data_IF_682732969308
#
_entry.id   IF_682732969308
#
_cell.length_a   1.000
_cell.length_b   1.000
_cell.length_c   1.000
_cell.angle_alpha   90.00
_cell.angle_beta   90.00
_cell.angle_gamma   90.00
#
_symmetry.space_group_name_H-M   'P 1'
#
loop_
_entity.id
_entity.type
_entity.pdbx_description
1 polymer ?
#
# COMPACT_ATOMS: atom_id res chain seq x y z
N UNK A 1 58.16 11.15 51.51
CA UNK A 1 57.41 9.77 50.90
C UNK A 1 56.41 9.39 50.50
N UNK A 2 55.96 9.45 51.96
CA UNK A 2 54.75 9.20 52.77
C UNK A 2 53.67 10.06 52.16
N UNK A 3 53.78 11.21 52.31
CA UNK A 3 52.97 12.20 51.88
C UNK A 3 52.75 12.69 50.61
N UNK A 4 54.01 12.01 49.57
CA UNK A 4 53.86 12.54 48.17
C UNK A 4 52.68 11.14 47.20
N UNK A 5 52.85 10.23 48.36
CA UNK A 5 51.89 9.08 47.59
C UNK A 5 50.18 9.32 48.00
N UNK A 6 50.06 10.27 49.23
CA UNK A 6 48.88 10.23 49.69
C UNK A 6 48.12 10.96 49.19
N UNK A 7 49.28 12.36 48.35
CA UNK A 7 48.47 13.82 47.75
C UNK A 7 48.02 12.47 46.30
N UNK A 8 48.94 12.03 45.50
CA UNK A 8 49.01 11.61 44.41
C UNK A 8 47.57 10.43 43.99
N UNK A 9 47.60 9.96 45.30
CA UNK A 9 45.66 9.08 45.54
C UNK A 9 44.67 10.11 45.74
N UNK A 10 44.96 11.03 46.43
CA UNK A 10 43.66 12.01 46.38
C UNK A 10 43.60 13.01 45.21
N UNK A 11 44.40 13.35 44.71
CA UNK A 11 44.26 13.73 42.76
C UNK A 11 43.91 12.64 41.87
N UNK A 12 44.42 11.25 42.28
CA UNK A 12 43.18 10.23 41.03
C UNK A 12 41.90 10.43 41.50
N UNK A 13 41.47 10.17 42.89
CA UNK A 13 40.07 10.34 43.47
C UNK A 13 38.78 11.50 42.49
N UNK A 14 39.60 12.58 42.05
CA UNK A 14 39.03 13.55 41.45
C UNK A 14 38.47 13.68 39.97
N UNK A 15 38.71 12.57 39.39
CA UNK A 15 38.84 12.30 38.24
C UNK A 15 37.20 11.44 37.59
N UNK A 16 36.13 11.99 37.90
CA UNK A 16 34.98 11.59 37.58
C UNK A 16 33.91 12.43 38.11
N UNK A 17 34.06 13.42 37.56
CA UNK A 17 33.07 14.82 37.67
C UNK A 17 32.33 15.06 36.22
N UNK A 18 31.68 14.58 36.13
CA UNK A 18 30.34 14.67 34.77
C UNK A 18 30.09 16.39 34.75
N UNK A 19 30.02 16.75 33.82
CA UNK A 19 29.91 17.94 33.92
C UNK A 19 28.16 18.30 33.36
N UNK A 20 27.64 18.08 34.06
CA UNK A 20 26.15 17.77 33.79
C UNK A 20 25.50 19.40 33.81
N UNK A 21 24.49 20.28 33.18
CA UNK A 21 23.70 21.56 33.99
C UNK A 21 22.65 21.56 34.30
N UNK A 22 22.47 21.64 35.21
CA UNK A 22 20.83 21.36 36.12
C UNK A 22 20.50 22.96 36.28
N UNK A 23 19.31 23.06 36.14
CA UNK A 23 18.61 24.46 36.38
C UNK A 23 17.63 23.71 37.20
N UNK A 24 17.61 24.47 38.65
CA UNK A 24 17.03 23.91 39.40
C UNK A 24 16.24 23.04 39.97
N UNK A 25 17.40 22.07 39.24
CA UNK A 25 17.52 20.54 39.95
C UNK A 25 19.14 20.11 40.47
N UNK A 26 19.02 19.24 42.02
CA UNK A 26 19.82 18.84 42.35
C UNK A 26 20.53 17.80 41.31
N UNK A 27 19.81 16.91 40.70
CA UNK A 27 19.85 15.72 40.71
C UNK A 27 19.46 15.49 38.77
N UNK A 28 20.96 16.51 37.92
CA UNK A 28 20.39 16.26 36.34
C UNK A 28 20.38 15.06 35.84
N UNK A 29 19.47 14.47 34.81
CA UNK A 29 19.04 13.17 34.17
C UNK A 29 20.12 13.38 32.94
N UNK A 30 20.71 14.65 32.49
CA UNK A 30 21.22 14.21 31.31
C UNK A 30 22.13 15.95 31.02
N UNK A 31 22.80 15.99 29.90
CA UNK A 31 23.41 16.59 29.51
C UNK A 31 23.04 18.56 30.45
N UNK A 32 21.79 18.49 30.00
CA UNK A 32 21.27 19.47 30.20
C UNK A 32 19.60 19.09 30.74
N UNK A 33 18.97 19.63 32.08
CA UNK A 33 17.99 19.58 32.48
C UNK A 33 17.66 20.90 33.29
N UNK A 34 16.45 21.26 32.58
CA UNK A 34 15.51 22.47 33.51
C UNK A 34 14.30 21.36 34.21
N UNK A 35 14.36 21.56 35.46
CA UNK A 35 13.17 21.21 36.37
C UNK A 35 12.47 22.43 36.57
N UNK A 36 10.79 22.27 35.93
CA UNK A 36 10.42 23.41 36.12
C UNK A 36 9.65 23.97 37.39
N UNK A 37 9.65 22.85 38.16
CA UNK A 37 8.96 22.90 39.94
C UNK A 37 9.81 22.79 40.95
N UNK A 38 11.26 22.63 40.63
CA UNK A 38 12.29 21.78 41.41
C UNK A 38 11.59 20.66 42.16
N UNK A 39 10.88 20.03 42.22
CA UNK A 39 10.48 19.10 42.98
C UNK A 39 10.79 17.73 42.52
N UNK A 40 12.48 17.71 41.48
CA UNK A 40 12.89 16.21 41.32
C UNK A 40 13.25 15.64 42.89
N UNK A 41 12.80 14.75 43.25
CA UNK A 41 14.07 13.57 44.16
C UNK A 41 14.73 13.05 43.45
N UNK A 42 15.64 12.65 44.02
CA UNK A 42 16.96 11.59 43.74
C UNK A 42 16.93 10.47 42.76
N UNK A 43 15.84 10.12 42.60
CA UNK A 43 15.06 9.37 41.35
C UNK A 43 13.68 9.91 41.52
N UNK A 44 13.42 10.63 40.41
CA UNK A 44 12.38 11.66 40.32
C UNK A 44 10.90 10.21 39.73
N UNK A 45 9.93 10.60 39.63
CA UNK A 45 8.41 9.68 39.30
C UNK A 45 8.14 10.71 37.79
N UNK A 46 7.48 9.85 37.68
CA UNK A 46 6.62 10.11 36.19
C UNK A 46 5.86 11.29 36.53
N UNK A 47 5.65 11.75 37.58
CA UNK A 47 4.98 12.84 38.04
C UNK A 47 5.36 14.12 38.25
N UNK A 48 6.45 14.13 38.72
CA UNK A 48 7.56 14.90 38.84
C UNK A 48 8.39 15.93 37.48
N UNK A 49 8.80 14.25 36.35
CA UNK A 49 9.14 14.80 35.15
C UNK A 49 8.53 15.40 34.38
N UNK A 50 7.46 15.35 34.70
CA UNK A 50 6.11 16.36 33.46
C UNK A 50 6.48 17.73 33.44
N UNK A 51 6.95 18.00 34.25
CA UNK A 51 7.27 19.19 34.41
C UNK A 51 8.65 19.86 33.87
N UNK A 52 9.49 18.59 33.17
CA UNK A 52 11.05 18.99 32.67
C UNK A 52 11.01 19.03 31.52
N UNK A 53 12.58 19.62 30.92
CA UNK A 53 12.97 19.95 30.01
C UNK A 53 14.26 19.15 30.00
N UNK A 54 14.85 17.68 28.99
CA UNK A 54 15.68 16.65 29.60
C UNK A 54 16.52 16.52 28.64
N UNK A 55 17.83 17.16 28.07
CA UNK A 55 18.60 16.92 26.71
C UNK A 55 19.25 15.45 27.19
N UNK A 56 19.13 14.87 26.54
CA UNK A 56 20.41 13.54 26.89
C UNK A 56 21.22 13.37 25.53
N UNK A 57 22.20 12.31 25.40
CA UNK A 57 22.92 11.74 24.66
C UNK A 57 23.35 10.19 24.40
N UNK A 58 22.81 9.50 23.82
CA UNK A 58 22.49 8.07 23.46
C UNK A 58 24.15 7.60 23.59
N UNK A 59 24.36 6.20 23.50
CA UNK A 59 25.44 5.59 22.68
C UNK A 59 25.70 5.49 21.82
N UNK A 60 25.13 6.38 20.86
CA UNK A 60 26.23 6.68 19.42
C UNK A 60 26.69 8.28 18.96
N UNK A 61 26.48 9.02 20.20
CA UNK A 61 26.51 10.37 20.63
C UNK A 61 25.61 11.08 19.53
N UNK A 62 24.40 10.65 19.62
CA UNK A 62 23.32 11.52 19.29
C UNK A 62 22.26 11.99 20.25
N UNK A 63 22.34 13.37 20.14
CA UNK A 63 21.43 14.35 21.15
C UNK A 63 20.12 14.19 21.04
N UNK A 64 18.88 13.90 22.06
CA UNK A 64 17.64 14.14 22.19
C UNK A 64 16.86 14.89 23.31
N UNK A 65 16.16 15.39 22.94
CA UNK A 65 15.02 16.36 23.95
C UNK A 65 14.07 16.15 24.29
N UNK A 66 13.75 15.10 25.64
CA UNK A 66 12.56 15.12 26.43
C UNK A 66 11.57 16.09 27.10
N UNK A 67 10.50 16.31 26.66
CA UNK A 67 9.39 17.05 27.46
C UNK A 67 8.48 16.17 28.41
N UNK A 68 8.74 15.78 29.72
CA UNK A 68 7.58 15.45 30.25
C UNK A 68 7.80 13.54 29.78
N UNK A 69 8.34 13.17 29.79
CA UNK A 69 8.75 11.36 30.33
C UNK A 69 10.00 10.99 29.66
N UNK A 70 10.15 9.85 30.03
CA UNK A 70 11.73 9.03 29.47
C UNK A 70 11.98 8.37 28.45
N UNK A 71 13.40 9.42 27.08
CA UNK A 71 13.16 9.17 26.44
C UNK A 71 13.37 7.50 25.64
N UNK A 72 13.00 7.30 24.57
CA UNK A 72 13.80 6.35 23.10
C UNK A 72 14.77 6.63 22.93
N UNK A 73 15.64 5.67 22.84
CA UNK A 73 17.19 5.59 21.68
C UNK A 73 17.17 5.80 20.30
N UNK A 74 15.58 6.38 19.65
CA UNK A 74 15.37 6.59 18.53
C UNK A 74 14.69 7.44 18.25
N UNK A 75 14.55 8.34 19.26
CA UNK A 75 13.25 9.30 19.45
C UNK A 75 14.35 10.47 19.50
N UNK A 76 14.57 11.61 18.46
CA UNK A 76 15.13 12.80 18.69
C UNK A 76 14.23 14.06 19.28
N UNK A 77 12.65 13.83 19.24
CA UNK A 77 12.01 14.72 20.02
C UNK A 77 10.65 13.74 20.52
N UNK A 78 10.25 13.35 21.57
CA UNK A 78 9.06 12.45 21.78
C UNK A 78 8.07 13.11 22.82
N UNK A 79 6.95 13.04 22.58
CA UNK A 79 5.68 13.31 22.72
C UNK A 79 5.10 12.08 23.77
N UNK A 80 5.22 12.03 24.70
CA UNK A 80 4.73 10.23 25.59
C UNK A 80 3.33 10.67 26.89
N UNK A 81 2.45 11.40 26.61
CA UNK A 81 1.34 11.61 27.20
C UNK A 81 -0.05 10.85 26.19
N UNK A 82 -0.27 10.21 27.10
CA UNK A 82 -1.25 9.10 26.50
C UNK A 82 -2.72 9.62 26.25
N UNK A 83 -2.49 10.73 26.77
CA UNK A 83 -4.19 11.47 26.32
C UNK A 83 -3.15 12.77 25.80
N UNK A 84 -2.44 13.04 25.15
CA UNK A 84 -2.16 14.18 24.18
C UNK A 84 -1.47 14.47 23.25
N UNK A 85 -1.52 15.08 22.27
CA UNK A 85 -0.84 14.78 20.85
C UNK A 85 -0.13 16.19 20.33
N UNK A 86 0.49 15.55 19.40
CA UNK A 86 1.29 16.99 18.64
C UNK A 86 0.27 18.13 18.16
N UNK A 87 -0.23 19.81 18.38
CA UNK A 87 -0.83 20.28 18.09
C UNK A 87 0.34 21.01 16.67
N UNK A 88 -0.26 21.12 15.67
CA UNK A 88 0.07 21.73 14.57
C UNK A 88 0.15 23.40 14.69
N UNK A 89 0.76 24.54 14.37
CA UNK A 89 0.03 25.58 13.62
C UNK A 89 -1.18 25.52 13.28
N UNK A 90 -2.36 25.98 13.44
CA UNK A 90 -3.64 26.14 13.05
C UNK A 90 -3.96 27.08 12.28
N UNK A 91 -3.70 27.17 10.66
CA UNK A 91 -3.89 28.22 9.94
C UNK A 91 -5.29 27.68 8.66
N UNK A 92 -5.24 29.24 8.69
CA UNK A 92 -6.92 28.86 7.41
C UNK A 92 -6.01 29.00 5.69
N UNK A 93 -6.06 28.11 5.49
CA UNK A 93 -5.25 28.19 4.13
C UNK A 93 -6.42 28.72 3.29
N UNK A 94 -5.65 29.82 2.11
CA UNK A 94 -6.66 30.52 0.98
C UNK A 94 -6.70 29.52 -0.38
N UNK A 95 -5.43 28.53 -0.79
CA UNK A 95 -5.17 27.82 -1.42
C UNK A 95 -4.34 27.43 -1.60
N UNK A 96 -3.93 26.32 -2.41
CA UNK A 96 -2.90 25.05 -2.41
C UNK A 96 -1.14 26.21 -2.84
N UNK A 97 -1.60 27.39 -3.11
CA UNK A 97 -0.25 28.00 -3.34
C UNK A 97 -0.26 29.08 -2.06
N UNK A 98 -0.84 29.43 -1.24
CA UNK A 98 -1.14 30.52 -0.26
C UNK A 98 0.63 30.69 0.60
N UNK A 99 0.93 31.79 0.04
CA UNK A 99 1.98 32.34 0.37
C UNK A 99 2.57 33.53 1.50
N UNK A 100 1.05 33.80 1.69
CA UNK A 100 0.86 35.25 2.71
C UNK A 100 0.00 35.14 3.65
N UNK A 101 -0.66 33.38 4.22
CA UNK A 101 -1.12 33.23 5.48
C UNK A 101 0.22 32.48 5.70
N UNK A 102 0.87 32.14 5.71
CA UNK A 102 2.19 31.82 5.92
C UNK A 102 3.45 31.94 5.17
N UNK A 103 3.87 33.28 5.61
CA UNK A 103 5.09 34.01 4.83
C UNK A 103 6.19 33.44 4.14
N UNK A 104 6.78 32.70 3.09
CA UNK A 104 7.56 32.92 2.94
C UNK A 104 8.18 31.45 3.53
N UNK A 105 7.43 30.40 2.92
CA UNK A 105 7.39 29.30 3.89
C UNK A 105 8.19 28.28 2.93
N UNK A 106 9.23 27.46 4.31
CA UNK A 106 10.31 26.49 4.06
C UNK A 106 9.67 24.94 3.21
N UNK A 107 10.27 24.38 2.54
CA UNK A 107 10.28 23.28 2.40
C UNK A 107 10.06 22.52 3.14
N UNK A 108 8.96 21.73 3.30
CA UNK A 108 8.67 20.28 4.38
C UNK A 108 8.02 20.78 5.74
N UNK A 109 7.27 22.45 5.40
CA UNK A 109 6.69 22.94 6.85
C UNK A 109 5.58 22.12 7.19
N UNK A 110 5.23 22.11 8.18
CA UNK A 110 3.76 21.49 8.48
C UNK A 110 2.88 22.20 9.23
N UNK A 111 1.53 22.34 8.66
CA UNK A 111 0.78 22.74 9.75
C UNK A 111 -0.75 22.03 9.58
N UNK A 112 -1.94 22.57 10.52
CA UNK A 112 -3.04 22.53 10.72
C UNK A 112 -4.33 22.79 10.03
N UNK A 113 -4.28 22.96 8.68
CA UNK A 113 -5.60 23.85 7.93
C UNK A 113 -6.74 23.50 8.37
N UNK A 114 -7.40 24.55 9.11
CA UNK A 114 -8.24 24.87 9.82
C UNK A 114 -9.81 25.04 8.69
N UNK A 115 -9.53 25.43 7.69
CA UNK A 115 -10.64 25.30 6.66
C UNK A 115 -11.11 23.99 5.89
N UNK A 116 -10.13 23.58 5.58
CA UNK A 116 -10.26 22.08 5.40
C UNK A 116 -10.06 20.73 6.11
N UNK A 117 -10.21 20.99 7.22
CA UNK A 117 -9.77 20.30 8.22
C UNK A 117 -8.37 19.20 8.58
N UNK A 118 -7.34 19.35 7.40
CA UNK A 118 -6.38 18.33 7.46
C UNK A 118 -5.28 19.02 7.27
N UNK A 119 -3.87 17.73 7.80
CA UNK A 119 -2.90 18.50 7.85
C UNK A 119 -2.11 18.57 6.60
N UNK A 120 -1.31 20.01 6.18
CA UNK A 120 -0.69 20.05 5.06
C UNK A 120 0.52 20.17 5.30
N UNK A 121 1.85 20.01 4.07
CA UNK A 121 3.05 20.26 4.22
C UNK A 121 3.12 21.16 3.06
N UNK A 122 4.47 22.21 3.55
CA UNK A 122 4.74 22.92 1.70
C UNK A 122 6.10 22.18 0.92
N UNK A 123 5.81 21.79 -0.34
CA UNK A 123 6.43 21.05 -1.15
C UNK A 123 7.81 22.20 -1.34
N UNK A 124 7.93 23.58 -1.52
CA UNK A 124 8.33 23.70 -1.89
C UNK A 124 7.78 25.07 -2.86
N UNK A 125 6.76 25.06 -3.82
CA UNK A 125 6.06 25.70 -4.38
C UNK A 125 4.37 25.85 -3.84
N UNK A 126 4.13 24.49 -3.34
CA UNK A 126 2.32 24.21 -2.86
C UNK A 126 2.41 23.66 -1.84
N UNK A 127 1.42 23.88 -0.96
CA UNK A 127 0.45 23.36 -0.13
C UNK A 127 -0.17 22.04 -0.71
N UNK A 128 1.08 20.59 0.16
CA UNK A 128 -0.16 19.39 0.11
C UNK A 128 -0.49 19.13 0.76
N UNK A 129 -1.75 18.38 0.72
CA UNK A 129 -2.53 17.55 1.67
C UNK A 129 -1.96 16.42 1.93
N UNK A 130 -1.79 16.05 3.55
CA UNK A 130 -0.99 15.01 4.08
C UNK A 130 -2.30 14.16 3.98
N UNK A 131 -2.28 13.24 3.08
CA UNK A 131 -3.36 12.17 2.69
C UNK A 131 -3.59 10.96 3.62
N UNK A 132 -4.58 10.82 4.57
CA UNK A 132 -4.06 8.94 5.14
C UNK A 132 -5.20 8.06 4.76
N UNK A 133 -6.23 8.59 3.96
CA UNK A 133 -6.79 7.54 3.06
C UNK A 133 -6.25 6.48 2.47
N UNK A 134 -6.21 5.27 3.01
CA UNK A 134 -6.13 4.59 1.66
C UNK A 134 -6.91 4.40 1.09
N UNK A 135 -6.76 4.45 -0.46
CA UNK A 135 -7.79 4.16 -1.67
C UNK A 135 -8.47 2.99 -0.88
N UNK A 136 -9.64 3.15 -1.03
CA UNK A 136 -9.93 2.00 -0.45
C UNK A 136 -10.48 1.62 -1.66
N UNK A 137 -9.68 0.26 -2.15
CA UNK A 137 -10.59 -1.11 -2.92
C UNK A 137 -10.33 -0.51 -4.39
N UNK A 138 -9.84 0.17 -4.79
CA UNK A 138 -9.64 0.72 -6.24
C UNK A 138 -7.53 -0.48 -6.78
N UNK A 139 -7.88 -1.28 -6.17
CA UNK A 139 -6.71 -2.16 -6.49
C UNK A 139 -6.70 -3.07 -7.96
N UNK A 140 -6.08 -2.33 -8.91
CA UNK A 140 -6.20 -3.41 -10.10
C UNK A 140 -5.38 -4.33 -9.78
N UNK A 141 -6.52 -5.72 -10.00
CA UNK A 141 -5.46 -6.92 -9.78
C UNK A 141 -4.97 -7.60 -11.24
N UNK A 142 -4.01 -7.82 -11.43
CA UNK A 142 -3.53 -8.21 -13.03
C UNK A 142 -3.41 -9.87 -12.68
N UNK A 143 -4.27 -10.72 -13.68
CA UNK A 143 -3.22 -12.18 -13.72
C UNK A 143 -2.86 -12.45 -15.42
N UNK A 144 -1.78 -13.17 -15.27
CA UNK A 144 -1.72 -14.28 -16.35
C UNK A 144 -2.79 -15.31 -16.83
N UNK A 145 -2.78 -15.97 -17.63
CA UNK A 145 -3.27 -17.32 -18.08
C UNK A 145 -2.68 -18.32 -17.43
N UNK A 146 -2.52 -19.03 -16.46
CA UNK A 146 -1.25 -20.28 -16.41
C UNK A 146 -0.97 -21.44 -16.52
N UNK A 147 -1.95 -21.77 -17.41
CA UNK A 147 -2.10 -22.87 -18.27
C UNK A 147 -2.95 -22.40 -19.75
N UNK A 148 -2.49 -23.51 -20.72
CA UNK A 148 -2.34 -23.08 -22.13
C UNK A 148 -4.16 -23.53 -21.96
N UNK A 149 -5.09 -22.93 -22.42
CA UNK A 149 -6.19 -22.98 -22.49
C UNK A 149 -7.30 -23.24 -24.03
N UNK A 150 -7.38 -24.29 -24.82
CA UNK A 150 -8.44 -24.88 -26.02
C UNK A 150 -9.88 -24.49 -25.59
N UNK A 151 -10.50 -23.69 -27.07
CA UNK A 151 -11.84 -23.83 -27.00
C UNK A 151 -12.38 -24.94 -27.06
N UNK A 152 -13.63 -24.98 -26.35
CA UNK A 152 -14.22 -26.53 -26.70
C UNK A 152 -15.66 -25.77 -27.12
N UNK A 153 -16.18 -26.67 -27.78
CA UNK A 153 -17.33 -26.47 -28.42
C UNK A 153 -18.79 -26.98 -27.68
N UNK A 154 -19.79 -25.77 -27.82
CA UNK A 154 -20.82 -25.59 -27.19
C UNK A 154 -21.85 -25.20 -28.19
N UNK A 155 -23.25 -25.59 -27.81
CA UNK A 155 -24.57 -25.06 -28.12
C UNK A 155 -24.95 -24.18 -27.26
N UNK A 156 -25.57 -22.87 -27.90
CA UNK A 156 -25.63 -21.59 -27.16
C UNK A 156 -27.18 -21.94 -26.49
N UNK A 157 -27.04 -22.55 -25.34
CA UNK A 157 -28.50 -22.95 -24.78
C UNK A 157 -28.69 -22.57 -23.26
N UNK A 158 -27.59 -21.19 -23.05
CA UNK A 158 -27.86 -20.24 -22.06
C UNK A 158 -27.49 -20.99 -20.88
N UNK A 159 -26.16 -21.72 -21.18
CA UNK A 159 -25.38 -22.13 -19.94
C UNK A 159 -24.43 -22.23 -20.02
N UNK A 160 -23.39 -21.83 -19.59
CA UNK A 160 -21.79 -21.72 -19.63
C UNK A 160 -21.38 -22.74 -19.60
N UNK A 161 -20.57 -23.12 -20.71
CA UNK A 161 -19.70 -24.15 -20.85
C UNK A 161 -18.09 -23.86 -21.73
N UNK A 162 -17.32 -24.90 -21.28
CA UNK A 162 -16.36 -24.60 -22.21
C UNK A 162 -14.88 -24.85 -21.41
N UNK A 163 -13.55 -24.43 -21.84
CA UNK A 163 -12.38 -24.84 -20.83
C UNK A 163 -12.19 -23.36 -19.74
N UNK A 164 -11.96 -24.04 -18.67
CA UNK A 164 -11.82 -22.92 -17.36
C UNK A 164 -10.46 -22.28 -17.89
N UNK A 165 -10.69 -21.10 -17.63
CA UNK A 165 -9.31 -19.78 -18.03
C UNK A 165 -8.88 -19.84 -16.92
N UNK A 166 -8.00 -20.47 -16.09
CA UNK A 166 -6.77 -20.91 -15.06
C UNK A 166 -6.37 -19.09 -14.88
N UNK A 167 -6.23 -18.39 -14.42
CA UNK A 167 -6.15 -17.06 -14.38
C UNK A 167 -5.58 -16.78 -12.72
N UNK A 168 -5.91 -18.08 -11.65
CA UNK A 168 -5.22 -18.09 -10.77
C UNK A 168 -5.40 -19.58 -10.54
N UNK A 169 -4.19 -19.84 -9.50
CA UNK A 169 -3.96 -21.72 -9.66
C UNK A 169 -5.42 -22.82 -9.80
N UNK A 170 -6.50 -22.22 -9.09
CA UNK A 170 -7.85 -22.82 -8.61
C UNK A 170 -9.07 -22.61 -10.21
N UNK A 171 -8.20 -21.49 -10.77
CA UNK A 171 -9.32 -20.62 -11.83
C UNK A 171 -10.67 -20.17 -11.43
N UNK A 172 -10.44 -19.59 -9.94
CA UNK A 172 -11.18 -18.82 -9.79
C UNK A 172 -11.07 -17.82 -9.26
N UNK A 173 -11.60 -16.68 -9.06
CA UNK A 173 -11.25 -15.53 -8.46
C UNK A 173 -12.32 -14.99 -7.43
N UNK A 174 -11.76 -14.98 -5.95
CA UNK A 174 -12.22 -15.12 -4.67
C UNK A 174 -12.44 -13.51 -4.52
N UNK A 175 -13.79 -13.32 -4.47
CA UNK A 175 -14.70 -11.66 -4.05
C UNK A 175 -14.14 -11.40 -2.74
N UNK A 176 -13.49 -10.64 -2.45
CA UNK A 176 -13.17 -10.22 -1.07
C UNK A 176 -14.29 -9.55 -0.20
N UNK A 177 -14.81 -8.61 -1.10
CA UNK A 177 -16.00 -7.46 -0.11
C UNK A 177 -16.84 -7.74 -1.18
N UNK A 178 -18.17 -7.30 -0.51
CA UNK A 178 -19.63 -7.07 -1.28
C UNK A 178 -19.40 -5.80 -2.44
N UNK A 179 -19.72 -5.51 -3.36
CA UNK A 179 -19.66 -4.52 -4.51
C UNK A 179 -19.74 -4.97 -5.84
N UNK A 180 -19.61 -3.70 -6.64
CA UNK A 180 -19.55 -3.79 -8.23
C UNK A 180 -18.18 -3.64 -8.48
N UNK A 181 -17.61 -5.43 -9.36
CA UNK A 181 -16.66 -5.37 -10.12
C UNK A 181 -16.71 -5.53 -11.22
N UNK A 182 -15.82 -5.24 -11.91
CA UNK A 182 -15.33 -5.00 -13.74
C UNK A 182 -13.86 -5.97 -13.43
N UNK A 183 -13.78 -7.07 -14.84
CA UNK A 183 -13.05 -8.00 -15.56
C UNK A 183 -12.99 -7.44 -16.82
N UNK A 184 -11.94 -7.25 -16.84
CA UNK A 184 -11.34 -7.26 -18.22
C UNK A 184 -10.08 -8.07 -18.35
N UNK A 185 -10.40 -9.11 -19.87
CA UNK A 185 -9.70 -10.37 -20.33
C UNK A 185 -9.17 -9.94 -21.44
N UNK A 186 -7.68 -9.92 -22.10
CA UNK A 186 -7.22 -9.69 -23.10
C UNK A 186 -7.05 -11.14 -23.47
N UNK A 187 -7.77 -11.68 -24.53
CA UNK A 187 -7.74 -12.96 -25.17
C UNK A 187 -6.54 -12.97 -25.69
N UNK A 188 -5.63 -13.44 -26.05
CA UNK A 188 -4.27 -14.11 -27.25
C UNK A 188 -4.51 -15.24 -27.45
N UNK A 189 -3.83 -15.59 -28.52
CA UNK A 189 -4.32 -17.38 -29.01
C UNK A 189 -4.05 -16.96 -30.58
N UNK A 190 -4.81 -17.97 -31.13
CA UNK A 190 -4.71 -18.71 -32.43
C UNK A 190 -5.17 -19.47 -32.76
N UNK A 191 -5.85 -19.52 -33.80
CA UNK A 191 -5.89 -21.83 -34.23
C UNK A 191 -5.79 -22.73 -33.88
N UNK A 192 -6.02 -23.32 -33.17
CA UNK A 192 -5.09 -24.99 -32.59
C UNK A 192 -5.38 -25.73 -34.00
N UNK A 193 -5.78 -25.83 -34.55
CA UNK A 193 -5.86 -26.49 -35.76
C UNK A 193 -5.66 -25.72 -37.20
N UNK A 194 -4.55 -26.21 -37.86
CA UNK A 194 -4.35 -25.23 -39.89
C UNK A 194 -5.83 -24.99 -40.03
N UNK A 195 -6.68 -23.96 -40.86
CA UNK A 195 -7.69 -24.16 -41.44
C UNK A 195 -7.15 -23.93 -42.56
N UNK A 196 -7.42 -24.56 -44.01
CA UNK A 196 -6.35 -24.06 -44.77
C UNK A 196 -7.33 -23.09 -45.88
N UNK A 197 -8.59 -22.15 -45.36
CA UNK A 197 -9.20 -21.41 -45.93
C UNK A 197 -9.67 -20.33 -44.74
N UNK A 198 -9.52 -19.11 -45.04
CA UNK A 198 -10.48 -17.98 -43.71
C UNK A 198 -11.60 -18.44 -43.71
N UNK A 199 -12.24 -17.99 -42.20
CA UNK A 199 -13.65 -18.36 -42.09
C UNK A 199 -13.96 -17.64 -41.03
N UNK A 200 -15.21 -16.83 -40.91
CA UNK A 200 -15.91 -16.59 -39.79
C UNK A 200 -16.27 -17.54 -38.77
N UNK A 201 -15.45 -17.21 -37.52
CA UNK A 201 -15.60 -18.44 -36.05
C UNK A 201 -16.57 -17.80 -35.42
N UNK A 202 -17.27 -18.57 -34.59
CA UNK A 202 -17.79 -17.22 -33.12
C UNK A 202 -17.18 -18.28 -32.49
N UNK A 203 -16.87 -17.23 -31.20
CA UNK A 203 -16.36 -18.20 -29.94
C UNK A 203 -17.13 -17.29 -28.60
N UNK A 204 -17.23 -17.49 -27.34
CA UNK A 204 -17.96 -17.11 -26.01
C UNK A 204 -16.82 -17.12 -24.95
N UNK A 205 -16.63 -16.51 -24.14
CA UNK A 205 -16.47 -15.64 -23.02
C UNK A 205 -17.73 -16.18 -21.87
N UNK A 206 -17.76 -17.28 -21.14
CA UNK A 206 -18.69 -16.72 -19.96
C UNK A 206 -18.24 -16.41 -18.81
N UNK A 207 -18.98 -15.51 -18.29
CA UNK A 207 -18.53 -15.49 -16.79
C UNK A 207 -19.49 -16.44 -15.91
N UNK A 208 -19.25 -16.89 -14.91
CA UNK A 208 -20.13 -17.50 -13.81
C UNK A 208 -19.73 -17.45 -12.69
N UNK A 209 -20.44 -17.93 -11.33
CA UNK A 209 -19.90 -18.22 -9.96
C UNK A 209 -19.47 -19.77 -10.03
N UNK A 210 -18.25 -20.05 -9.10
CA UNK A 210 -17.90 -21.65 -9.41
C UNK A 210 -19.42 -22.48 -9.17
N UNK A 211 -18.89 -23.44 -9.83
CA UNK A 211 -19.40 -24.54 -9.31
C UNK A 211 -21.33 -24.41 -9.91
N UNK A 212 -21.78 -23.60 -10.63
CA UNK A 212 -22.91 -22.82 -11.04
C UNK A 212 -22.52 -23.00 -12.67
N UNK A 213 -23.69 -23.54 -13.49
CA UNK A 213 -24.05 -22.92 -15.17
C UNK A 213 -24.15 -21.64 -15.19
N UNK A 214 -25.32 -21.45 -14.47
CA UNK A 214 -25.44 -19.81 -14.88
C UNK A 214 -24.79 -18.98 -14.87
N UNK A 215 -24.75 -18.30 -16.12
CA UNK A 215 -23.65 -17.17 -16.54
C UNK A 215 -24.88 -15.90 -15.82
N UNK A 216 -23.87 -15.37 -15.61
CA UNK A 216 -23.55 -13.99 -14.86
C UNK A 216 -23.32 -13.05 -15.98
N UNK A 217 -22.44 -13.49 -17.20
CA UNK A 217 -22.42 -12.44 -18.39
C UNK A 217 -22.20 -12.90 -19.26
N UNK A 218 -21.99 -12.91 -20.59
CA UNK A 218 -21.90 -13.46 -21.79
C UNK A 218 -21.00 -12.77 -23.03
N UNK A 219 -20.04 -12.58 -23.57
CA UNK A 219 -19.21 -12.03 -24.64
C UNK A 219 -19.23 -13.02 -25.73
N UNK A 220 -20.05 -12.81 -26.99
CA UNK A 220 -19.42 -13.39 -28.27
C UNK A 220 -18.69 -12.85 -29.16
N UNK A 221 -18.22 -13.79 -29.81
CA UNK A 221 -16.45 -12.60 -30.33
C UNK A 221 -16.76 -13.22 -31.61
N UNK A 222 -17.07 -12.71 -32.55
CA UNK A 222 -17.17 -13.17 -34.10
C UNK A 222 -15.77 -12.57 -34.67
N UNK A 223 -14.68 -13.58 -35.57
CA UNK A 223 -13.81 -13.26 -35.64
C UNK A 223 -13.64 -13.91 -37.04
N UNK A 224 -13.08 -13.37 -38.28
CA UNK A 224 -12.16 -13.93 -39.43
C UNK A 224 -11.05 -14.40 -39.03
N UNK A 225 -10.76 -16.03 -38.54
CA UNK A 225 -9.27 -16.66 -38.70
C UNK A 225 -9.09 -16.46 -39.73
N UNK A 226 -6.84 -16.38 -39.66
CA UNK A 226 -6.85 -16.84 -40.61
C UNK A 226 -5.04 -17.82 -40.18
N UNK A 227 -5.00 -19.04 -41.14
CA UNK A 227 -4.46 -19.92 -40.38
C UNK A 227 -2.55 -19.42 -40.38
N UNK A 228 -2.09 -19.76 -38.68
CA UNK A 228 -0.98 -19.33 -38.38
C UNK A 228 -0.57 -17.68 -38.02
N UNK A 229 -1.83 -17.23 -37.76
CA UNK A 229 -2.10 -15.82 -37.32
C UNK A 229 -2.95 -15.53 -36.02
N UNK A 230 -1.89 -14.77 -34.92
CA UNK A 230 -2.90 -14.68 -33.29
C UNK A 230 -3.73 -13.75 -33.34
N UNK A 231 -4.75 -14.23 -33.02
CA UNK A 231 -5.58 -13.56 -32.34
C UNK A 231 -5.91 -12.20 -31.45
N UNK A 232 -6.43 -11.50 -31.27
CA UNK A 232 -5.71 -10.86 -29.80
C UNK A 232 -7.49 -10.08 -29.62
N UNK A 233 -7.81 -10.16 -28.82
CA UNK A 233 -9.46 -9.36 -28.49
C UNK A 233 -9.62 -8.81 -27.09
N UNK A 234 -10.58 -8.11 -26.65
CA UNK A 234 -10.74 -7.55 -25.41
C UNK A 234 -12.00 -8.31 -24.81
N UNK A 235 -12.52 -8.72 -24.04
CA UNK A 235 -14.01 -8.82 -23.36
C UNK A 235 -13.85 -8.68 -22.05
N UNK A 236 -14.92 -7.42 -21.45
CA UNK A 236 -15.02 -6.92 -20.74
C UNK A 236 -16.59 -7.52 -20.08
N UNK A 237 -16.52 -7.41 -18.51
CA UNK A 237 -17.46 -8.43 -17.55
C UNK A 237 -17.91 -6.87 -16.32
N UNK A 238 -18.68 -7.17 -16.39
CA UNK A 238 -19.51 -6.18 -15.17
C UNK A 238 -20.33 -7.40 -14.32
N UNK A 239 -20.11 -7.33 -12.83
CA UNK A 239 -21.17 -8.14 -11.89
C UNK A 239 -21.26 -7.07 -10.62
N UNK A 240 -22.60 -7.64 -10.07
CA UNK A 240 -22.49 -7.18 -8.54
C UNK A 240 -22.12 -8.32 -7.77
N UNK A 241 -21.22 -8.25 -7.60
CA UNK A 241 -21.06 -9.65 -5.57
C UNK A 241 -20.94 -9.40 -4.75
N UNK A 242 -20.77 -10.44 -4.26
CA UNK A 242 -20.97 -10.21 -2.19
C UNK A 242 -19.69 -11.39 -1.86
N UNK A 243 -19.50 -10.88 -0.63
CA UNK A 243 -18.11 -11.79 -0.26
C UNK A 243 -18.08 -13.05 -0.48
N UNK A 244 -16.84 -13.56 -0.13
CA UNK A 244 -16.67 -14.97 -0.68
C UNK A 244 -17.17 -15.18 -2.06
N UNK A 245 -17.65 -14.88 -3.00
CA UNK A 245 -18.03 -15.37 -4.39
C UNK A 245 -16.64 -15.90 -4.91
N UNK A 246 -16.75 -16.61 -5.98
CA UNK A 246 -15.69 -17.01 -6.55
C UNK A 246 -16.55 -17.11 -7.72
N UNK A 247 -15.76 -16.43 -8.82
CA UNK A 247 -16.00 -16.09 -10.25
C UNK A 247 -15.05 -16.80 -11.44
N UNK A 248 -15.84 -17.28 -12.19
CA UNK A 248 -15.09 -18.47 -13.24
C UNK A 248 -15.06 -17.79 -14.70
N UNK A 249 -14.13 -17.73 -15.26
CA UNK A 249 -14.13 -17.49 -16.83
C UNK A 249 -13.93 -18.31 -17.90
N UNK A 250 -15.36 -19.25 -18.66
CA UNK A 250 -14.93 -20.57 -19.80
C UNK A 250 -14.97 -19.75 -21.05
N UNK A 251 -13.54 -20.53 -21.69
CA UNK A 251 -13.75 -20.38 -23.37
C UNK A 251 -14.20 -21.18 -23.64
N UNK A 252 -15.05 -20.84 -24.76
CA UNK A 252 -16.02 -21.87 -25.88
C UNK A 252 -15.91 -21.47 -27.35
N UNK A 253 -16.47 -22.13 -28.27
CA UNK A 253 -16.63 -22.08 -29.64
C UNK A 253 -17.95 -22.45 -30.28
N UNK A 254 -18.88 -21.73 -31.18
CA UNK A 254 -19.72 -22.39 -31.57
C UNK A 254 -19.24 -23.77 -31.84
N UNK A 255 -20.76 -24.66 -31.85
CA UNK A 255 -20.67 -26.22 -32.39
C UNK A 255 -20.25 -26.12 -33.95
N UNK A 256 -20.81 -25.55 -34.52
CA UNK A 256 -20.68 -25.42 -36.16
C UNK A 256 -19.30 -25.12 -36.43
N UNK A 257 -18.77 -24.58 -35.35
CA UNK A 257 -16.98 -23.88 -35.96
C UNK A 257 -16.35 -25.37 -35.46
N UNK A 258 -15.59 -25.98 -36.48
CA UNK A 258 -14.71 -27.09 -36.17
C UNK A 258 -13.20 -26.75 -35.94
N UNK A 259 -13.17 -25.33 -35.99
CA UNK A 259 -11.54 -24.63 -35.60
C UNK A 259 -11.61 -24.49 -33.92
N UNK A 260 -11.08 -25.30 -33.41
CA UNK A 260 -10.89 -25.06 -31.70
C UNK A 260 -9.80 -23.62 -31.80
N UNK A 261 -9.71 -22.76 -31.11
CA UNK A 261 -8.55 -21.60 -30.42
C UNK A 261 -7.90 -22.13 -29.75
N UNK A 262 -6.72 -21.90 -29.50
CA UNK A 262 -5.69 -21.95 -28.06
C UNK A 262 -5.79 -20.58 -27.61
N UNK A 263 -5.55 -20.37 -26.45
CA UNK A 263 -4.56 -19.12 -25.75
C UNK A 263 -3.63 -18.91 -25.54
N UNK A 264 -2.75 -18.52 -25.36
CA UNK A 264 -1.43 -18.38 -24.87
C UNK A 264 -1.37 -17.91 -23.03
N UNK A 265 -0.36 -19.20 -22.91
CA UNK A 265 -0.28 -18.89 -20.99
C UNK A 265 1.05 -18.16 -20.84
N UNK A 266 1.17 -17.44 -19.78
CA UNK A 266 2.94 -17.60 -19.36
C UNK A 266 2.71 -17.45 -18.04
N UNK A 267 4.12 -18.07 -17.38
CA UNK A 267 4.34 -17.96 -15.90
C UNK A 267 4.34 -16.66 -15.38
N UNK A 268 4.02 -16.72 -13.98
CA UNK A 268 4.09 -15.32 -13.43
C UNK A 268 5.42 -15.05 -13.70
N UNK A 269 5.64 -13.73 -13.45
CA UNK A 269 6.55 -13.04 -13.86
C UNK A 269 7.27 -12.93 -15.28
N UNK A 270 6.77 -13.63 -16.08
CA UNK A 270 7.64 -13.53 -17.16
C UNK A 270 7.01 -12.11 -17.88
N UNK A 271 8.01 -11.55 -19.30
CA UNK A 271 8.15 -10.80 -19.42
C UNK A 271 7.57 -10.44 -21.10
N UNK A 272 6.76 -11.58 -21.50
CA UNK A 272 6.34 -12.01 -22.50
C UNK A 272 5.15 -11.27 -23.15
N UNK A 273 4.60 -10.41 -23.89
CA UNK A 273 3.52 -9.72 -24.22
C UNK A 273 2.72 -10.03 -24.91
N UNK A 274 3.08 -11.61 -25.86
CA UNK A 274 2.26 -12.11 -26.85
C UNK A 274 1.40 -13.51 -25.09
N UNK A 275 0.36 -12.83 -24.93
CA UNK A 275 -0.33 -13.86 -23.58
C UNK A 275 -2.04 -13.24 -23.54
N UNK A 276 -2.19 -14.04 -23.05
CA UNK A 276 -3.51 -13.97 -22.19
C UNK A 276 -3.49 -13.59 -21.02
N UNK A 277 -4.36 -12.48 -20.59
CA UNK A 277 -4.37 -11.83 -19.33
C UNK A 277 -5.78 -11.05 -18.64
N UNK A 278 -5.97 -10.94 -17.63
CA UNK A 278 -6.96 -10.82 -16.96
C UNK A 278 -6.49 -9.41 -16.32
N UNK A 279 -7.55 -8.24 -16.37
CA UNK A 279 -7.31 -7.55 -14.85
C UNK A 279 -8.67 -7.32 -14.31
N UNK A 280 -8.65 -6.90 -13.26
CA UNK A 280 -9.92 -6.74 -12.31
C UNK A 280 -9.95 -5.70 -11.53
N UNK A 281 -10.72 -5.18 -10.96
CA UNK A 281 -10.98 -4.11 -10.38
C UNK A 281 -12.77 -3.71 -9.58
N UNK A 282 -12.49 -3.18 -8.38
CA UNK A 282 -13.50 -2.90 -7.66
C UNK A 282 -13.97 -1.15 -8.27
N UNK A 283 -15.40 -1.04 -8.15
CA UNK A 283 -15.79 0.17 -8.34
C UNK A 283 -16.09 0.90 -7.00
#
# INVERSE_FOLDING_TARGET
MKNLLILSVLFFLVLNSYSQVGINTSNPRGVFHIDGNGDNASTPTVAQLKNDLIAQVDANGEMYVNMGSEGHTSSQFGLYDTNKALGLNRVALTSTTDITTVPSPGKGLFVYDTNTNYMHYYSGYMWLRIEDTPYENTSVRTNNLLERAYSLPHTPTGIAEGTLLKFTSTGTITIDEKGSYGFSIRLYGGPGTFTPTPANKTYYVYMTKAGSTSILDCIQIDLYVYTGRPISYTATFYADLEANDEVCFYWAHDQATTTTCYLVHSTEGAINSNRASMLYWKF
#
